data_IF_054530173982
#
_entry.id   IF_054530173982
#
_cell.length_a   1.000
_cell.length_b   1.000
_cell.length_c   1.000
_cell.angle_alpha   90.00
_cell.angle_beta   90.00
_cell.angle_gamma   90.00
#
_symmetry.space_group_name_H-M   'P 1'
#
loop_
_entity.id
_entity.type
_entity.pdbx_description
1 polymer ?
#
# COMPACT_ATOMS: atom_id res chain seq x y z
N UNK A 1 18.89 -5.79 -3.28
CA UNK A 1 18.29 -4.86 -1.97
C UNK A 1 17.36 -5.77 -1.10
N UNK A 2 17.00 -5.84 -0.27
CA UNK A 2 16.18 -6.86 0.17
C UNK A 2 14.95 -5.90 0.80
N UNK A 3 14.38 -5.35 0.66
CA UNK A 3 13.21 -4.57 1.51
C UNK A 3 12.90 -5.81 2.28
N UNK A 4 12.99 -5.55 3.78
CA UNK A 4 12.61 -6.44 4.90
C UNK A 4 11.56 -5.51 5.58
N UNK A 5 10.04 -5.87 5.29
CA UNK A 5 9.08 -5.40 5.91
C UNK A 5 8.90 -5.44 7.47
N UNK A 6 9.45 -4.31 7.76
CA UNK A 6 9.34 -4.17 9.55
C UNK A 6 7.87 -3.69 10.12
N UNK A 7 7.52 -4.83 10.91
CA UNK A 7 6.07 -4.65 10.95
C UNK A 7 5.26 -5.55 10.19
N UNK A 8 4.72 -6.88 10.56
CA UNK A 8 3.34 -6.92 10.20
C UNK A 8 2.13 -7.03 10.70
N UNK A 9 0.82 -7.08 10.22
CA UNK A 9 -0.17 -6.30 10.76
C UNK A 9 -0.98 -6.77 11.82
N UNK A 10 -0.33 -7.92 12.63
CA UNK A 10 -1.01 -8.46 13.89
C UNK A 10 0.15 -7.51 15.01
N UNK A 11 1.25 -7.16 14.08
CA UNK A 11 2.13 -6.19 14.91
C UNK A 11 1.23 -4.94 14.85
N UNK A 12 0.50 -4.05 14.05
CA UNK A 12 -0.13 -2.98 13.74
C UNK A 12 -1.27 -2.84 15.23
N UNK A 13 -2.20 -4.41 15.15
CA UNK A 13 -3.20 -4.59 16.10
C UNK A 13 -2.54 -4.03 17.69
N UNK A 14 -1.44 -4.97 17.81
CA UNK A 14 -0.80 -5.21 18.82
C UNK A 14 0.10 -4.17 18.99
N UNK A 15 0.48 -3.36 17.92
CA UNK A 15 0.96 -1.75 18.03
C UNK A 15 -0.12 -0.74 18.92
N UNK A 16 -1.76 -0.98 18.27
CA UNK A 16 -2.57 -0.07 18.60
C UNK A 16 -2.62 -0.09 20.32
N UNK A 17 -2.64 -1.28 20.88
CA UNK A 17 -2.78 -1.90 22.32
C UNK A 17 -1.78 -1.60 23.05
N UNK A 18 -0.66 -1.96 22.65
CA UNK A 18 0.91 -1.94 23.36
C UNK A 18 1.65 -0.25 23.33
N UNK A 19 1.17 0.41 22.38
CA UNK A 19 1.70 1.75 22.09
C UNK A 19 1.53 2.60 22.62
N UNK A 20 -0.07 2.62 23.81
CA UNK A 20 -0.31 3.47 24.94
C UNK A 20 0.48 3.24 26.57
N UNK A 21 1.31 2.26 26.54
CA UNK A 21 1.84 1.26 27.65
C UNK A 21 3.33 1.43 27.43
N UNK A 22 3.52 2.77 27.87
CA UNK A 22 5.33 2.81 28.52
C UNK A 22 6.28 2.49 28.15
N UNK A 23 6.31 1.51 27.74
CA UNK A 23 7.64 1.16 26.80
C UNK A 23 7.97 1.25 25.51
N UNK A 24 8.16 1.95 25.18
CA UNK A 24 8.76 2.70 23.53
C UNK A 24 9.87 1.61 23.73
N UNK A 25 10.68 0.93 22.67
CA UNK A 25 11.49 0.76 22.23
C UNK A 25 11.71 1.92 21.14
N UNK A 26 12.14 3.33 21.57
CA UNK A 26 11.70 4.22 21.44
C UNK A 26 12.94 4.38 19.92
N UNK A 27 12.38 4.34 18.87
CA UNK A 27 13.01 5.16 17.98
C UNK A 27 13.25 6.45 17.83
N UNK A 28 14.68 5.91 18.60
CA UNK A 28 15.30 7.35 19.21
C UNK A 28 16.29 7.91 17.90
N UNK A 29 16.51 9.36 17.55
CA UNK A 29 17.28 9.56 16.60
C UNK A 29 18.93 8.90 17.08
N UNK A 30 18.96 8.56 18.44
CA UNK A 30 20.37 8.04 19.30
C UNK A 30 20.86 7.08 18.69
N UNK A 31 19.68 5.95 17.88
CA UNK A 31 19.97 4.82 17.83
C UNK A 31 20.98 4.74 16.52
N UNK A 32 21.32 5.67 15.59
CA UNK A 32 21.67 5.79 14.43
C UNK A 32 20.95 4.64 13.25
N UNK A 33 20.14 3.90 13.41
CA UNK A 33 19.10 3.61 12.55
C UNK A 33 18.45 4.38 11.47
N UNK A 34 18.19 6.03 11.76
CA UNK A 34 17.33 6.65 10.81
C UNK A 34 18.39 6.80 9.60
N UNK A 35 19.55 6.99 9.93
CA UNK A 35 20.60 7.40 8.57
C UNK A 35 21.21 5.94 7.78
N UNK A 36 20.68 5.01 8.14
CA UNK A 36 20.86 3.38 7.41
C UNK A 36 19.84 2.85 6.79
N UNK A 37 18.40 3.23 6.89
CA UNK A 37 17.28 3.10 6.68
C UNK A 37 16.33 3.53 6.50
N UNK A 38 15.40 3.26 5.46
CA UNK A 38 13.89 3.87 5.41
C UNK A 38 12.83 3.13 5.31
N UNK A 39 12.41 3.49 5.96
CA UNK A 39 10.76 3.00 6.63
C UNK A 39 9.71 2.85 5.44
N UNK A 40 9.21 1.96 5.34
CA UNK A 40 7.89 1.62 4.43
C UNK A 40 6.82 1.30 5.31
N UNK A 41 5.63 2.14 5.00
CA UNK A 41 4.62 2.35 5.99
C UNK A 41 3.52 1.73 4.59
N UNK A 42 2.99 0.56 5.06
CA UNK A 42 2.50 -0.68 4.45
C UNK A 42 1.02 -0.78 4.82
N UNK A 43 0.08 -0.85 4.00
CA UNK A 43 -1.63 -0.94 4.35
C UNK A 43 -2.20 -1.03 2.99
N UNK A 44 -2.95 -2.13 3.03
CA UNK A 44 -3.80 -2.83 1.73
C UNK A 44 -5.18 -3.00 1.43
N UNK A 45 -5.51 -1.88 2.73
CA UNK A 45 -7.18 -2.25 2.90
C UNK A 45 -7.79 -0.71 1.93
N UNK A 46 -8.75 -0.77 1.69
CA UNK A 46 -9.35 0.10 0.89
C UNK A 46 -9.82 1.04 1.42
N UNK A 47 -10.01 1.26 2.72
CA UNK A 47 -10.71 1.83 3.86
C UNK A 47 -9.33 2.74 4.99
N UNK A 48 -8.31 2.54 4.31
CA UNK A 48 -7.00 3.41 4.58
C UNK A 48 -7.78 4.96 5.46
N UNK A 49 -7.19 4.96 6.86
CA UNK A 49 -7.16 6.00 8.38
C UNK A 49 -5.93 7.10 7.36
N UNK A 50 -6.39 7.93 6.37
CA UNK A 50 -5.66 8.88 5.43
C UNK A 50 -5.24 9.86 6.77
N UNK A 51 -5.73 10.53 7.07
CA UNK A 51 -4.93 11.19 8.43
C UNK A 51 -3.96 10.39 9.52
N UNK A 52 -4.64 9.44 9.88
CA UNK A 52 -3.49 8.32 10.30
C UNK A 52 -2.41 8.12 9.97
N UNK A 53 -2.39 7.78 8.97
CA UNK A 53 -1.27 7.42 8.31
C UNK A 53 -0.39 8.76 7.77
N UNK A 54 -0.78 10.30 7.68
CA UNK A 54 -0.16 11.41 7.80
C UNK A 54 0.08 11.86 8.87
N UNK A 55 -0.27 11.22 10.24
CA UNK A 55 0.35 11.83 11.47
C UNK A 55 1.42 10.54 11.92
N UNK A 56 1.06 9.72 11.63
CA UNK A 56 2.27 8.29 11.78
C UNK A 56 3.64 8.83 11.08
N UNK A 57 3.41 8.92 9.66
CA UNK A 57 4.34 9.43 8.99
C UNK A 57 5.63 11.30 9.42
N UNK A 58 4.64 11.98 9.84
CA UNK A 58 5.31 13.16 10.95
C UNK A 58 5.59 12.10 12.31
N UNK A 59 5.28 11.18 12.74
CA UNK A 59 6.13 10.51 14.09
C UNK A 59 7.09 10.16 13.67
N UNK A 60 7.54 9.62 12.41
CA UNK A 60 8.44 8.86 12.09
C UNK A 60 9.42 10.33 11.69
N UNK A 61 9.07 11.02 11.66
CA UNK A 61 9.68 12.20 10.93
C UNK A 61 10.72 13.01 12.39
N UNK A 62 9.59 12.77 13.16
CA UNK A 62 10.47 13.99 14.23
C UNK A 62 11.17 12.05 14.99
N UNK A 63 11.33 11.12 14.81
CA UNK A 63 12.48 10.08 15.13
C UNK A 63 13.32 9.91 14.37
N UNK A 64 13.82 10.85 13.37
CA UNK A 64 15.03 11.42 13.00
C UNK A 64 14.97 10.54 11.09
N UNK A 65 14.02 10.02 10.87
CA UNK A 65 13.57 9.16 9.90
C UNK A 65 13.12 10.67 8.74
N UNK A 66 14.03 11.19 7.71
CA UNK A 66 13.67 12.34 6.55
C UNK A 66 13.46 11.56 5.41
N UNK A 67 13.28 10.32 5.28
CA UNK A 67 12.41 9.65 4.10
C UNK A 67 11.75 8.63 4.18
N UNK A 68 10.74 8.45 3.56
CA UNK A 68 9.64 7.02 4.42
C UNK A 68 9.27 6.89 2.48
N UNK A 69 8.91 5.33 2.21
CA UNK A 69 8.03 4.62 1.26
C UNK A 69 6.76 4.64 1.78
N UNK A 70 5.79 4.78 1.04
CA UNK A 70 4.36 3.74 1.22
C UNK A 70 4.30 2.42 0.53
N UNK A 71 3.45 1.59 0.69
CA UNK A 71 3.07 0.07 0.56
C UNK A 71 1.85 -0.45 -0.38
N UNK A 72 1.57 0.29 -1.13
CA UNK A 72 -0.30 -0.32 -1.56
C UNK A 72 -0.21 -1.57 -1.92
N UNK A 73 -1.24 -2.83 -2.55
CA UNK A 73 -1.55 -4.09 -3.15
C UNK A 73 -1.89 -3.63 -4.51
N UNK A 74 -2.07 -4.40 -5.23
CA UNK A 74 -2.17 -4.68 -6.61
C UNK A 74 -2.81 -6.10 -6.59
N UNK A 75 -2.66 -6.82 -5.57
CA UNK A 75 -3.11 -8.42 -5.83
C UNK A 75 -3.04 -8.68 -4.09
N UNK A 76 -3.84 -9.79 -3.69
CA UNK A 76 -3.50 -10.54 -2.10
C UNK A 76 -3.93 -9.59 -1.83
N UNK A 77 -3.31 -10.05 -0.10
CA UNK A 77 -3.98 -9.23 0.86
C UNK A 77 -5.27 -8.80 1.00
N UNK A 78 -6.37 -9.36 0.53
CA UNK A 78 -8.20 -9.64 0.77
C UNK A 78 -8.74 -10.44 0.74
N UNK A 79 -7.68 -11.87 0.33
CA UNK A 79 -8.18 -12.94 1.11
C UNK A 79 -7.36 -14.31 0.89
N UNK A 80 -7.05 -15.28 1.32
CA UNK A 80 -6.31 -16.41 1.64
C UNK A 80 -6.25 -17.42 0.06
N UNK A 81 -7.48 -17.70 0.10
CA UNK A 81 -8.03 -18.23 -1.34
C UNK A 81 -8.60 -18.03 -2.63
N UNK A 82 -8.37 -16.59 -2.46
CA UNK A 82 -8.92 -16.10 -3.78
C UNK A 82 -8.71 -16.24 -4.69
N UNK A 83 -9.43 -16.51 -6.08
CA UNK A 83 -8.97 -16.76 -7.55
C UNK A 83 -8.96 -15.05 -8.36
N UNK A 84 -9.49 -14.23 -8.14
CA UNK A 84 -9.50 -13.54 -9.46
C UNK A 84 -8.89 -11.73 -7.89
N UNK A 85 -8.02 -11.04 -9.09
CA UNK A 85 -8.52 -9.85 -7.44
C UNK A 85 -9.57 -8.97 -7.36
N UNK A 86 -10.30 -8.28 -6.64
CA UNK A 86 -11.06 -7.33 -6.52
C UNK A 86 -10.30 -6.14 -7.04
N UNK A 87 -10.64 -5.55 -8.41
CA UNK A 87 -9.68 -4.77 -8.81
C UNK A 87 -10.10 -3.88 -7.87
N UNK A 88 -11.31 -2.78 -7.73
CA UNK A 88 -12.24 -2.00 -6.90
C UNK A 88 -11.04 -1.86 -5.72
N UNK A 89 -10.61 -2.65 -4.75
CA UNK A 89 -10.77 -2.25 -3.34
C UNK A 89 -8.87 -1.96 -4.00
N UNK A 90 -8.23 -2.67 -4.70
CA UNK A 90 -6.52 -2.22 -5.41
C UNK A 90 -6.81 -0.97 -5.18
N UNK A 91 -7.69 -0.51 -6.34
CA UNK A 91 -7.98 0.67 -7.04
C UNK A 91 -7.98 1.67 -5.83
N UNK A 92 -8.96 1.61 -4.90
CA UNK A 92 -9.50 2.78 -3.64
C UNK A 92 -8.32 2.33 -2.67
N UNK A 93 -7.60 1.41 -2.51
CA UNK A 93 -6.61 1.30 -1.87
C UNK A 93 -5.51 2.51 -2.37
N UNK A 94 -4.70 2.15 -3.60
CA UNK A 94 -3.88 3.22 -4.66
C UNK A 94 -4.41 4.56 -4.33
N UNK A 95 -5.85 4.88 -4.38
CA UNK A 95 -6.38 6.59 -4.27
C UNK A 95 -6.11 6.98 -3.18
N UNK A 96 -6.64 6.17 -1.89
CA UNK A 96 -6.08 6.32 -0.58
C UNK A 96 -4.52 6.75 -0.33
N UNK A 97 -3.65 5.92 -0.79
CA UNK A 97 -2.16 6.27 -0.49
C UNK A 97 -1.51 7.59 -1.13
N UNK A 98 -2.31 8.23 -2.79
CA UNK A 98 -2.16 9.72 -3.06
C UNK A 98 -2.89 10.39 -2.59
N UNK A 99 -3.92 9.92 -1.59
CA UNK A 99 -4.26 11.30 -0.46
C UNK A 99 -3.15 11.73 0.38
N UNK A 100 -2.43 10.12 1.56
CA UNK A 100 -1.77 10.11 2.57
C UNK A 100 -0.12 10.75 1.71
N UNK A 101 -0.12 10.99 0.50
CA UNK A 101 0.95 11.46 0.16
C UNK A 101 0.82 12.59 -0.07
N UNK A 102 -0.46 13.46 -0.73
CA UNK A 102 -0.98 14.63 -0.46
C UNK A 102 -0.86 15.82 0.56
N UNK A 103 -1.11 14.69 2.11
CA UNK A 103 -1.47 15.22 2.69
C UNK A 103 0.32 15.72 3.62
N UNK A 104 1.38 15.05 3.32
CA UNK A 104 2.84 14.91 3.82
C UNK A 104 3.54 16.16 2.98
N UNK A 105 4.62 16.31 3.33
CA UNK A 105 5.63 17.32 2.43
C UNK A 105 6.22 16.60 1.56
N UNK A 106 6.08 17.65 0.37
CA UNK A 106 6.70 16.36 -0.79
C UNK A 106 8.05 15.43 -0.92
N UNK A 107 8.75 16.09 -0.09
CA UNK A 107 9.95 15.68 -0.19
C UNK A 107 10.21 14.43 1.13
N UNK A 108 9.07 13.75 1.52
CA UNK A 108 9.03 12.88 2.97
C UNK A 108 8.38 11.71 1.90
N UNK A 109 7.81 11.42 1.10
CA UNK A 109 7.51 10.14 0.52
C UNK A 109 8.36 9.68 -0.61
N UNK A 110 9.52 8.98 -0.65
CA UNK A 110 9.93 9.09 -2.33
C UNK A 110 9.49 8.07 -3.23
N UNK A 111 8.21 7.33 -2.68
CA UNK A 111 7.43 6.65 -3.74
C UNK A 111 6.64 5.50 -2.96
N UNK A 112 5.55 5.03 -3.58
CA UNK A 112 4.42 3.67 -3.57
C UNK A 112 4.97 2.75 -4.18
N UNK A 113 5.28 1.49 -3.25
CA UNK A 113 6.02 0.35 -3.45
C UNK A 113 4.52 -0.37 -3.58
N UNK A 114 4.20 -0.94 -5.07
CA UNK A 114 2.79 -1.92 -5.45
C UNK A 114 3.39 -3.33 -5.09
N UNK A 115 2.55 -3.91 -4.46
CA UNK A 115 2.82 -5.17 -4.13
C UNK A 115 2.18 -6.01 -4.62
N UNK A 116 2.52 -7.10 -5.02
CA UNK A 116 1.71 -8.34 -5.08
C UNK A 116 1.67 -9.33 -4.26
N UNK A 117 1.12 -9.58 -3.46
CA UNK A 117 1.04 -10.95 -2.53
C UNK A 117 0.36 -12.43 -2.73
N UNK A 118 0.81 -13.25 -2.50
CA UNK A 118 0.79 -14.90 -3.15
C UNK A 118 0.80 -15.58 -2.15
N UNK A 119 0.60 -15.41 -0.98
CA UNK A 119 -0.05 -16.13 -0.08
C UNK A 119 0.36 -15.59 1.57
N UNK A 120 -0.72 -16.11 2.42
CA UNK A 120 -0.58 -15.72 3.46
C UNK A 120 -0.03 -16.37 5.16
N UNK A 121 0.49 -17.62 4.83
CA UNK A 121 1.51 -18.16 5.30
C UNK A 121 2.05 -19.13 4.40
N UNK A 122 3.17 -20.27 5.18
CA UNK A 122 4.05 -20.93 4.41
C UNK A 122 3.27 -21.91 3.46
N UNK A 123 2.23 -23.02 4.76
CA UNK A 123 1.40 -23.96 4.02
C UNK A 123 0.03 -23.43 3.34
N UNK A 124 -0.56 -22.44 3.28
CA UNK A 124 -1.27 -21.97 2.44
C UNK A 124 -1.49 -21.89 1.11
N UNK A 125 -2.28 -22.31 0.00
CA UNK A 125 -2.90 -21.99 -1.00
C UNK A 125 -2.31 -20.35 -1.65
N UNK A 126 -2.08 -20.84 -2.53
CA UNK A 126 -1.94 -19.44 -3.58
C UNK A 126 -3.34 -18.73 -3.91
N UNK A 127 -3.24 -17.58 -3.39
CA UNK A 127 -4.28 -16.80 -4.16
C UNK A 127 -4.05 -15.64 -5.09
N UNK A 128 -4.57 -15.17 -6.14
CA UNK A 128 -4.53 -14.98 -7.28
C UNK A 128 -3.02 -14.86 -7.95
N UNK A 129 -3.23 -15.96 -8.65
CA UNK A 129 -1.71 -15.73 -9.71
C UNK A 129 -1.63 -14.44 -10.11
N UNK A 130 -0.53 -14.79 -10.92
CA UNK A 130 0.06 -13.23 -11.81
C UNK A 130 -0.51 -13.04 -12.82
N UNK A 131 -0.90 -14.11 -14.19
CA UNK A 131 -2.37 -13.55 -15.47
C UNK A 131 -3.17 -13.25 -14.88
N UNK A 132 -3.58 -13.33 -13.44
CA UNK A 132 -5.50 -12.96 -13.17
C UNK A 132 -5.13 -11.67 -12.65
N UNK A 133 -3.70 -11.32 -12.18
CA UNK A 133 -3.00 -9.90 -11.49
C UNK A 133 -3.12 -8.88 -12.37
N UNK A 134 -2.86 -9.22 -13.73
CA UNK A 134 -2.38 -7.81 -14.66
C UNK A 134 -3.30 -7.01 -14.75
N UNK A 135 -4.46 -7.28 -14.92
CA UNK A 135 -5.79 -6.38 -14.83
C UNK A 135 -5.76 -5.44 -13.88
N UNK A 136 -5.78 -5.67 -12.67
CA UNK A 136 -5.58 -4.97 -11.39
C UNK A 136 -4.05 -4.36 -11.21
N UNK A 137 -3.13 -4.93 -11.35
CA UNK A 137 -1.77 -3.78 -11.50
C UNK A 137 -1.62 -3.14 -12.58
N UNK A 138 -2.28 -3.07 -13.77
CA UNK A 138 -2.39 -2.01 -15.33
C UNK A 138 -3.17 -1.14 -14.22
N UNK A 139 -4.48 -1.29 -13.74
CA UNK A 139 -5.38 -0.12 -13.28
C UNK A 139 -4.61 0.41 -12.13
N UNK A 140 -4.08 0.13 -10.97
CA UNK A 140 -3.42 0.43 -9.80
C UNK A 140 -2.09 1.17 -10.38
N UNK A 141 -1.13 0.85 -11.42
CA UNK A 141 -0.15 1.42 -12.01
C UNK A 141 -0.75 2.54 -12.56
N UNK A 142 -1.67 2.91 -13.73
CA UNK A 142 -2.12 3.80 -14.35
C UNK A 142 -2.54 4.88 -13.49
N UNK A 143 -3.19 4.66 -12.25
CA UNK A 143 -4.17 5.64 -11.42
C UNK A 143 -2.69 6.18 -10.48
N UNK A 144 -1.83 5.39 -10.01
CA UNK A 144 -0.36 6.06 -9.41
C UNK A 144 0.23 7.19 -10.30
N UNK A 145 0.73 6.75 -11.71
CA UNK A 145 1.18 7.36 -12.78
C UNK A 145 0.88 8.86 -12.92
N UNK A 146 -0.86 8.94 -13.36
CA UNK A 146 -1.84 9.97 -13.40
C UNK A 146 -2.09 10.74 -12.28
N UNK A 147 -1.93 10.25 -10.79
CA UNK A 147 -2.13 10.52 -9.41
C UNK A 147 -3.76 10.94 -9.53
N UNK A 148 -4.31 9.47 -9.97
CA UNK A 148 -5.78 9.68 -10.27
C UNK A 148 -6.34 8.36 -11.07
N UNK A 149 -7.91 7.96 -11.10
CA UNK A 149 -8.48 7.19 -11.98
C UNK A 149 -9.32 8.02 -12.98
N UNK A 150 -9.52 7.86 -14.13
CA UNK A 150 -10.57 8.17 -15.04
C UNK A 150 -10.77 7.41 -15.56
N UNK A 151 -11.77 7.21 -16.67
CA UNK A 151 -13.09 6.21 -17.91
C UNK A 151 -11.98 6.04 -18.70
N UNK A 152 -10.95 7.17 -18.81
CA UNK A 152 -10.12 7.23 -20.14
C UNK A 152 -9.08 6.06 -20.00
N UNK A 153 -9.01 5.94 -18.45
CA UNK A 153 -7.70 4.41 -18.30
C UNK A 153 -8.31 3.63 -18.38
N UNK A 154 -9.62 3.03 -18.20
CA UNK A 154 -10.34 1.90 -18.15
C UNK A 154 -9.94 1.54 -19.52
N UNK A 155 -10.63 2.12 -20.18
CA UNK A 155 -10.75 1.86 -21.83
C UNK A 155 -8.95 1.90 -22.66
N UNK A 156 -8.07 2.50 -22.10
CA UNK A 156 -6.41 2.18 -22.57
C UNK A 156 -6.16 0.79 -22.05
N UNK A 157 -6.62 0.41 -20.72
CA UNK A 157 -6.30 -1.16 -20.08
C UNK A 157 -7.20 -1.76 -20.83
N UNK A 158 -8.40 -1.74 -20.75
CA UNK A 158 -8.70 -2.83 -21.59
C UNK A 158 -8.30 -3.01 -23.05
N UNK A 159 -8.06 -1.96 -24.28
CA UNK A 159 -7.93 -2.02 -25.34
C UNK A 159 -6.01 -2.84 -25.19
N UNK A 160 -5.21 -2.37 -24.57
CA UNK A 160 -3.56 -2.69 -24.15
C UNK A 160 -3.69 -4.31 -24.07
N UNK A 161 -4.51 -4.74 -22.96
CA UNK A 161 -4.44 -6.12 -22.80
C UNK A 161 -5.25 -6.96 -23.01
N UNK A 162 -6.44 -6.78 -24.09
CA UNK A 162 -7.14 -7.13 -25.43
C UNK A 162 -8.21 -8.05 -24.68
N UNK A 163 -8.62 -7.35 -23.48
CA UNK A 163 -9.80 -7.66 -22.45
C UNK A 163 -10.96 -7.40 -22.79
N UNK A 164 -12.49 -7.74 -22.88
CA UNK A 164 -13.63 -6.87 -23.23
C UNK A 164 -14.21 -6.29 -21.78
N UNK A 165 -14.16 -6.10 -20.83
CA UNK A 165 -14.36 -5.37 -19.84
C UNK A 165 -13.34 -5.85 -18.35
N UNK A 166 -13.06 -4.75 -17.55
CA UNK A 166 -12.78 -4.86 -16.52
C UNK A 166 -14.16 -4.66 -15.88
N UNK A 167 -13.98 -5.44 -14.38
CA UNK A 167 -14.99 -5.25 -13.28
C UNK A 167 -14.70 -4.41 -12.17
N UNK A 168 -14.99 -2.96 -12.43
CA UNK A 168 -14.47 -1.78 -12.07
C UNK A 168 -16.44 -1.18 -11.77
N UNK A 169 -16.63 -1.63 -10.16
CA UNK A 169 -18.64 -0.53 -10.12
C UNK A 169 -18.48 0.52 -9.48
N UNK A 170 -17.50 0.98 -8.86
CA UNK A 170 -17.35 2.04 -7.42
C UNK A 170 -16.61 3.42 -7.96
N UNK A 171 -16.45 3.23 -9.44
CA UNK A 171 -15.59 4.95 -9.55
C UNK A 171 -16.29 5.79 -10.38
N UNK A 172 -17.56 5.61 -9.98
CA UNK A 172 -18.49 6.96 -10.79
C UNK A 172 -19.23 7.52 -9.54
N UNK A 173 -18.54 9.22 -9.29
CA UNK A 173 -19.14 10.17 -9.01
C UNK A 173 -17.76 10.98 -7.86
#
# INVERSE_FOLDING_TARGET
MACVPFLCKTCERKARSSWLGTHSLSLSPESGVPQLVEPVLWDYGADLDVHGKALLMEKYRKCGFPRLWAASAFKGATGPSQALPPIEHHLQNNMQWLQVAACAPADMLQGIILTGWQRYDHFSVLCELLPVGIPSLAVCLQSLLHGGFAEDFRARVEKLLGISSLEITGVTR
#
